data_IF_588193892392
#
_entry.id   IF_588193892392
#
_cell.length_a   1.000
_cell.length_b   1.000
_cell.length_c   1.000
_cell.angle_alpha   90.00
_cell.angle_beta   90.00
_cell.angle_gamma   90.00
#
_symmetry.space_group_name_H-M   'P 1'
#
loop_
_entity.id
_entity.type
_entity.pdbx_description
1 polymer ?
#
# COMPACT_ATOMS: atom_id res chain seq x y z
N UNK A 1 25.84 4.25 -1.59
CA UNK A 1 24.90 3.57 -1.92
C UNK A 1 23.47 4.08 -1.33
N UNK A 2 23.30 3.68 0.12
CA UNK A 2 22.54 4.18 0.66
C UNK A 2 20.98 5.83 0.37
N UNK A 3 21.91 6.41 0.13
CA UNK A 3 21.42 7.68 0.04
C UNK A 3 20.84 8.10 -1.53
N UNK A 4 21.61 7.54 -2.46
CA UNK A 4 20.92 7.11 -4.09
C UNK A 4 19.73 6.18 -4.26
N UNK A 5 19.44 5.43 -2.90
CA UNK A 5 18.29 4.23 -3.02
C UNK A 5 17.18 5.75 -2.25
N UNK A 6 17.35 6.37 -1.00
CA UNK A 6 16.80 6.91 -0.83
C UNK A 6 16.13 8.04 -1.74
N UNK A 7 16.83 8.43 -2.28
CA UNK A 7 16.67 10.00 -3.44
C UNK A 7 15.82 8.98 -4.70
N UNK A 8 15.89 7.80 -4.71
CA UNK A 8 15.20 7.15 -5.81
C UNK A 8 13.78 6.66 -5.15
N UNK A 9 13.55 6.33 -4.22
CA UNK A 9 12.51 6.66 -3.48
C UNK A 9 11.44 7.60 -3.77
N UNK A 10 12.12 8.81 -3.25
CA UNK A 10 11.62 9.77 -3.03
C UNK A 10 11.05 10.89 -3.80
N UNK A 11 11.65 10.44 -5.31
CA UNK A 11 11.45 10.53 -6.55
C UNK A 11 10.04 10.04 -6.69
N UNK A 12 10.15 8.53 -6.84
CA UNK A 12 8.99 7.71 -7.63
C UNK A 12 7.67 8.35 -6.18
N UNK A 13 8.01 8.26 -5.11
CA UNK A 13 7.07 9.14 -4.26
C UNK A 13 6.60 10.21 -4.78
N UNK A 14 7.05 11.09 -4.97
CA UNK A 14 7.10 12.50 -5.68
C UNK A 14 6.38 12.71 -7.13
N UNK A 15 6.46 11.60 -7.76
CA UNK A 15 5.72 11.22 -8.88
C UNK A 15 4.57 10.98 -8.60
N UNK A 16 3.94 9.41 -8.10
CA UNK A 16 3.11 9.51 -7.13
C UNK A 16 2.11 10.63 -6.30
N UNK A 17 2.61 11.44 -6.00
CA UNK A 17 1.92 12.82 -5.47
C UNK A 17 1.16 13.58 -6.73
N UNK A 18 2.56 13.97 -7.50
CA UNK A 18 2.29 14.92 -8.28
C UNK A 18 1.42 14.21 -9.75
N UNK A 19 1.69 12.94 -10.13
CA UNK A 19 0.13 12.36 -11.03
C UNK A 19 -1.28 12.95 -10.40
N UNK A 20 -0.87 12.55 -8.91
CA UNK A 20 -2.85 12.56 -7.97
C UNK A 20 -2.91 13.75 -8.16
N UNK A 21 -1.46 14.64 -7.82
CA UNK A 21 -2.44 16.14 -7.89
C UNK A 21 -2.68 16.57 -8.98
N UNK A 22 -2.18 16.66 -10.05
CA UNK A 22 -2.51 16.61 -11.61
C UNK A 22 -3.60 15.78 -12.10
N UNK A 23 -4.22 15.55 -11.67
CA UNK A 23 -5.68 14.51 -11.74
C UNK A 23 -6.49 14.92 -11.29
N UNK A 24 -6.46 15.62 -9.59
CA UNK A 24 -7.37 16.50 -9.04
C UNK A 24 -7.42 17.66 -9.92
N UNK A 25 -6.60 18.35 -10.26
CA UNK A 25 -6.50 19.52 -11.14
C UNK A 25 -7.21 19.65 -12.06
N UNK A 26 -7.16 18.42 -13.09
CA UNK A 26 -7.87 17.94 -14.13
C UNK A 26 -9.28 17.98 -14.42
N UNK A 27 -10.08 17.49 -12.85
CA UNK A 27 -11.28 17.56 -12.50
C UNK A 27 -12.01 18.84 -11.96
N UNK A 28 -11.07 19.92 -11.64
CA UNK A 28 -11.77 21.33 -11.53
C UNK A 28 -11.16 22.31 -12.79
N UNK A 29 -10.53 22.04 -13.90
CA UNK A 29 -9.74 22.94 -15.00
C UNK A 29 -10.21 22.28 -16.07
N UNK A 30 -11.56 22.06 -17.17
CA UNK A 30 -11.29 22.04 -18.05
C UNK A 30 -10.57 22.74 -18.86
N UNK A 31 -9.82 22.45 -20.18
CA UNK A 31 -9.35 22.75 -21.29
C UNK A 31 -7.89 23.06 -21.06
N UNK A 32 -7.22 22.16 -21.49
CA UNK A 32 -5.76 22.52 -21.23
C UNK A 32 -4.59 21.44 -22.22
N UNK A 33 -4.08 21.89 -22.86
CA UNK A 33 -2.99 21.10 -24.03
C UNK A 33 -1.86 20.42 -22.81
N UNK A 34 -1.74 19.00 -23.68
CA UNK A 34 -1.11 17.99 -23.40
C UNK A 34 0.13 18.11 -22.55
N UNK A 35 1.34 19.28 -22.75
CA UNK A 35 2.60 19.57 -23.10
C UNK A 35 3.13 20.05 -21.45
N UNK A 36 2.04 21.02 -21.59
CA UNK A 36 1.83 22.35 -20.52
C UNK A 36 1.61 21.14 -19.16
N UNK A 37 0.37 19.98 -19.23
CA UNK A 37 0.53 19.17 -18.14
C UNK A 37 1.71 18.40 -17.98
N UNK A 38 2.43 17.76 -18.33
CA UNK A 38 3.59 17.13 -18.41
C UNK A 38 4.60 17.69 -17.35
N UNK A 39 4.38 19.04 -18.31
CA UNK A 39 5.70 20.15 -17.37
C UNK A 39 5.15 20.98 -16.20
N UNK A 40 4.15 20.72 -16.01
CA UNK A 40 3.27 21.00 -14.54
C UNK A 40 3.74 20.40 -13.37
N UNK A 41 3.10 18.79 -14.15
CA UNK A 41 3.35 17.92 -13.25
C UNK A 41 5.06 17.50 -12.88
N UNK A 42 6.23 18.27 -14.13
CA UNK A 42 7.52 17.71 -13.56
C UNK A 42 7.89 18.57 -12.63
N UNK A 43 7.45 20.26 -13.34
CA UNK A 43 7.93 21.43 -12.25
C UNK A 43 7.41 20.42 -10.45
N UNK A 44 6.38 20.24 -10.45
CA UNK A 44 5.92 19.50 -8.96
C UNK A 44 6.80 18.65 -8.46
N UNK A 45 7.14 17.66 -9.60
CA UNK A 45 7.98 16.44 -9.29
C UNK A 45 8.99 16.99 -8.83
N UNK A 46 9.59 18.06 -9.40
CA UNK A 46 11.21 18.22 -9.14
C UNK A 46 11.11 19.24 -7.41
N UNK A 47 9.97 19.39 -7.15
CA UNK A 47 9.67 20.62 -5.72
C UNK A 47 9.38 19.28 -4.81
N UNK A 48 8.59 18.22 -4.64
CA UNK A 48 8.23 17.64 -3.91
C UNK A 48 9.31 16.75 -3.64
N UNK A 49 10.06 15.90 -4.52
CA UNK A 49 11.31 15.50 -4.11
C UNK A 49 12.10 15.38 -3.17
N UNK A 50 12.71 16.58 -2.54
CA UNK A 50 13.55 16.89 -1.20
C UNK A 50 12.36 16.84 -0.14
N UNK A 51 11.37 17.70 -0.20
CA UNK A 51 10.30 18.14 1.09
C UNK A 51 9.87 15.77 1.45
N UNK A 52 9.95 15.01 0.35
CA UNK A 52 9.58 13.83 0.64
C UNK A 52 10.59 13.11 1.43
N UNK A 53 11.84 13.51 0.48
CA UNK A 53 13.44 13.23 1.59
C UNK A 53 13.52 13.15 2.60
N UNK A 54 12.77 14.70 3.37
CA UNK A 54 12.45 14.91 4.84
C UNK A 54 11.85 14.53 5.11
N UNK A 55 10.88 13.49 4.77
CA UNK A 55 9.96 12.90 5.57
C UNK A 55 10.43 11.73 5.41
N UNK A 56 11.37 10.88 4.94
CA UNK A 56 11.97 9.82 4.26
C UNK A 56 13.04 9.44 5.72
N UNK A 57 13.68 10.87 5.90
CA UNK A 57 14.45 10.67 6.72
C UNK A 57 13.93 10.97 8.35
N UNK A 58 13.03 11.75 8.44
CA UNK A 58 12.33 11.80 9.58
C UNK A 58 11.65 10.51 9.97
N UNK A 59 11.02 9.63 9.31
CA UNK A 59 10.33 8.28 9.59
C UNK A 59 11.25 7.35 10.08
N UNK A 60 12.67 7.46 9.44
CA UNK A 60 13.91 6.65 9.59
C UNK A 60 14.27 6.81 10.70
N UNK A 61 14.57 8.08 11.49
CA UNK A 61 15.17 8.31 12.98
C UNK A 61 14.43 8.38 13.61
N UNK A 62 12.92 8.58 13.34
CA UNK A 62 11.41 7.98 14.49
C UNK A 62 11.62 6.54 14.56
N UNK A 63 11.17 6.00 13.66
CA UNK A 63 11.45 4.31 14.02
C UNK A 63 12.84 4.20 14.66
N UNK A 64 13.63 4.95 14.43
CA UNK A 64 14.94 4.03 15.67
C UNK A 64 15.01 4.21 16.62
N UNK A 65 14.52 5.80 17.02
CA UNK A 65 14.40 6.31 18.16
C UNK A 65 13.65 5.87 19.08
N UNK A 66 12.47 5.17 18.82
CA UNK A 66 11.24 4.66 19.39
C UNK A 66 11.89 3.27 19.91
N UNK A 67 12.59 2.35 18.42
CA UNK A 67 12.89 1.08 18.89
C UNK A 67 14.03 1.11 19.99
N UNK A 68 15.31 2.69 19.87
CA UNK A 68 16.45 2.30 21.13
C UNK A 68 15.57 1.89 22.34
N UNK A 69 14.73 3.11 22.88
CA UNK A 69 14.06 3.15 24.07
C UNK A 69 13.09 2.35 24.45
N UNK A 70 12.46 1.55 23.90
CA UNK A 70 11.80 0.17 23.83
C UNK A 70 12.92 -1.30 23.80
N UNK A 71 14.08 -0.96 23.63
CA UNK A 71 15.43 -2.01 23.92
C UNK A 71 16.04 -1.59 25.33
N UNK A 72 15.91 -0.43 25.57
CA UNK A 72 17.02 -0.35 26.62
C UNK A 72 16.45 -0.27 28.20
N UNK A 73 14.92 -0.71 28.12
CA UNK A 73 14.09 -1.08 29.60
C UNK A 73 13.31 0.07 30.08
N UNK A 74 13.69 1.18 29.57
CA UNK A 74 12.58 2.16 29.48
C UNK A 74 11.25 1.29 29.17
N UNK A 75 10.47 1.30 29.87
CA UNK A 75 8.75 1.21 29.60
C UNK A 75 8.12 2.22 29.12
N UNK A 76 8.24 2.68 27.64
CA UNK A 76 7.42 3.68 26.83
C UNK A 76 5.97 3.31 27.17
N UNK A 77 5.49 3.68 28.06
CA UNK A 77 4.40 3.21 28.11
C UNK A 77 3.11 4.35 27.33
N UNK A 78 2.58 4.34 26.51
CA UNK A 78 1.74 5.44 26.05
C UNK A 78 1.23 6.95 27.16
N UNK A 79 1.03 6.20 28.19
CA UNK A 79 0.32 6.83 29.38
C UNK A 79 1.49 7.44 29.80
N UNK A 80 2.79 7.65 29.53
CA UNK A 80 3.92 8.80 29.40
C UNK A 80 3.73 9.20 27.87
N UNK A 81 3.12 10.41 27.62
CA UNK A 81 2.24 10.63 26.88
C UNK A 81 3.53 11.20 25.82
N UNK A 82 4.45 12.02 26.91
CA UNK A 82 4.69 13.22 26.11
C UNK A 82 6.34 12.84 25.36
N UNK A 83 6.54 11.22 25.76
CA UNK A 83 8.03 10.82 25.11
C UNK A 83 7.73 10.76 23.51
N UNK A 84 6.58 10.31 22.98
CA UNK A 84 6.52 10.01 20.95
C UNK A 84 6.88 11.74 20.60
N UNK A 85 6.08 12.61 21.55
CA UNK A 85 6.22 14.49 20.88
C UNK A 85 8.31 14.75 21.34
N UNK A 86 8.89 14.44 22.33
CA UNK A 86 9.88 14.84 22.48
C UNK A 86 10.53 14.12 21.44
N UNK A 87 10.72 12.73 21.10
CA UNK A 87 11.21 12.08 20.75
C UNK A 87 11.12 12.67 19.04
N UNK A 88 9.85 13.93 18.80
CA UNK A 88 9.80 14.24 17.48
C UNK A 88 9.98 15.41 17.19
N UNK A 89 10.05 16.62 18.72
CA UNK A 89 11.16 17.39 19.02
C UNK A 89 11.99 17.55 18.30
N UNK A 90 13.38 16.24 19.19
CA UNK A 90 14.55 16.11 19.19
C UNK A 90 15.20 15.88 17.15
N UNK A 91 14.21 15.20 16.57
CA UNK A 91 14.45 15.13 15.36
C UNK A 91 14.48 15.99 14.75
N UNK A 92 13.43 16.81 14.97
CA UNK A 92 12.67 18.27 13.99
C UNK A 92 13.36 19.22 14.10
N UNK A 93 14.32 19.37 15.44
CA UNK A 93 14.93 20.69 15.90
C UNK A 93 15.88 21.01 15.08
N UNK A 94 16.72 20.24 14.53
CA UNK A 94 17.32 19.96 13.30
C UNK A 94 17.45 20.09 12.12
N UNK A 95 16.19 20.75 12.00
CA UNK A 95 15.21 21.30 10.36
C UNK A 95 15.23 23.01 10.50
N UNK A 96 14.95 23.78 9.43
CA UNK A 96 15.09 24.94 9.51
C UNK A 96 13.69 25.17 9.23
N UNK A 97 12.34 26.17 10.38
CA UNK A 97 11.42 26.45 10.31
C UNK A 97 11.05 26.52 9.46
N UNK A 98 11.14 27.22 8.42
CA UNK A 98 10.77 27.25 6.49
C UNK A 98 10.48 26.30 6.20
N UNK A 99 11.33 24.96 6.01
CA UNK A 99 11.69 23.54 5.68
C UNK A 99 10.38 22.39 6.31
N UNK A 100 10.21 23.09 7.94
CA UNK A 100 9.31 21.99 8.96
C UNK A 100 7.71 22.49 8.20
N UNK A 101 7.33 23.99 7.37
CA UNK A 101 6.13 24.31 7.11
C UNK A 101 5.90 23.46 5.68
N UNK A 102 6.69 23.37 4.52
CA UNK A 102 6.71 23.03 3.45
C UNK A 102 6.65 21.16 3.39
N UNK A 103 7.56 20.85 4.57
CA UNK A 103 7.32 19.49 4.62
C UNK A 103 6.20 19.05 5.42
N UNK A 104 5.54 19.59 6.78
CA UNK A 104 3.77 19.74 7.00
C UNK A 104 2.77 20.16 6.00
N UNK A 105 3.42 20.69 4.86
CA UNK A 105 2.11 20.58 3.90
C UNK A 105 2.36 19.24 3.01
N UNK A 106 3.66 18.79 2.75
CA UNK A 106 3.69 17.57 2.11
C UNK A 106 3.35 16.55 2.43
N UNK A 107 3.31 16.31 4.14
CA UNK A 107 2.60 15.43 5.12
C UNK A 107 1.21 15.45 4.85
N UNK A 108 0.54 16.55 4.91
CA UNK A 108 -0.78 16.66 4.46
C UNK A 108 -1.63 16.04 3.40
N UNK A 109 -0.83 16.48 1.93
CA UNK A 109 -0.94 15.75 1.01
C UNK A 109 -0.35 14.21 0.62
N UNK A 110 0.52 13.51 1.62
CA UNK A 110 0.50 12.80 1.58
C UNK A 110 -0.64 11.92 1.74
N UNK A 111 -0.59 11.67 3.50
CA UNK A 111 -1.97 11.79 4.04
C UNK A 111 -3.31 11.37 3.57
N UNK A 112 -3.40 12.77 2.57
CA UNK A 112 -4.55 12.47 1.72
C UNK A 112 -4.80 11.94 0.59
N UNK A 113 -3.31 11.37 -0.06
CA UNK A 113 -3.37 10.40 -1.05
C UNK A 113 -3.58 9.18 -1.25
N UNK A 114 -3.19 8.85 0.74
CA UNK A 114 -3.06 7.74 1.40
C UNK A 114 -4.69 7.10 1.71
N UNK A 115 -5.36 8.12 2.35
CA UNK A 115 -6.51 7.94 2.58
C UNK A 115 -7.26 7.68 1.55
N UNK A 116 -7.43 8.65 -0.18
CA UNK A 116 -8.40 8.37 -0.98
C UNK A 116 -7.43 7.41 -1.78
N UNK A 117 -6.14 6.80 -1.73
CA UNK A 117 -6.02 5.86 -2.65
C UNK A 117 -6.63 4.07 -2.32
N UNK A 118 -6.38 4.14 -1.21
CA UNK A 118 -6.53 3.05 0.24
C UNK A 118 -8.48 3.12 0.74
N UNK A 119 -8.67 3.95 1.01
CA UNK A 119 -10.15 3.88 1.01
C UNK A 119 -11.26 3.24 0.04
N UNK A 120 -12.35 2.23 0.82
CA UNK A 120 -13.53 1.32 0.17
C UNK A 120 -13.94 2.89 -0.79
N UNK A 121 -14.01 1.59 -1.93
CA UNK A 121 -14.65 2.33 -3.29
C UNK A 121 -16.08 2.90 -2.87
N UNK A 122 -16.25 4.43 -3.26
CA UNK A 122 -17.60 5.10 -2.63
C UNK A 122 -18.52 4.89 -3.31
N UNK A 123 -19.08 4.15 -3.76
CA UNK A 123 -19.99 3.65 -4.91
C UNK A 123 -20.81 2.36 -4.57
N UNK A 124 -21.25 1.87 -3.56
CA UNK A 124 -22.02 1.08 -3.14
C UNK A 124 -22.76 1.16 -2.01
N UNK A 125 -24.37 2.21 -1.91
CA UNK A 125 -25.40 2.59 -1.21
C UNK A 125 -25.80 1.14 -2.31
N UNK A 126 -25.58 -0.24 -2.19
CA UNK A 126 -26.00 -1.58 -2.34
C UNK A 126 -26.27 -2.00 -1.14
N UNK A 127 -27.65 -2.70 -1.59
CA UNK A 127 -28.56 -3.75 -0.25
C UNK A 127 -27.44 -4.65 -0.45
N UNK A 128 -26.63 -5.35 -0.99
CA UNK A 128 -25.61 -6.15 -0.80
C UNK A 128 -25.46 -6.34 0.85
N UNK A 129 -25.97 -6.97 1.18
CA UNK A 129 -25.05 -8.01 2.58
C UNK A 129 -24.98 -8.82 2.90
N UNK A 130 -23.41 -8.66 2.30
CA UNK A 130 -22.47 -10.19 1.55
C UNK A 130 -22.34 -10.71 2.90
N UNK A 131 -22.57 -12.31 2.30
CA UNK A 131 -22.61 -13.16 3.52
C UNK A 131 -21.82 -14.23 4.05
N UNK A 132 -20.45 -13.02 4.16
CA UNK A 132 -18.70 -13.17 4.50
C UNK A 132 -18.58 -12.35 5.47
N UNK A 133 -19.10 -11.07 6.19
CA UNK A 133 -19.03 -10.58 7.40
C UNK A 133 -18.29 -9.64 7.36
N UNK A 134 -16.86 -9.59 6.35
CA UNK A 134 -15.94 -8.57 6.10
C UNK A 134 -16.58 -7.20 5.53
N UNK A 135 -16.69 -6.63 6.35
CA UNK A 135 -16.80 -4.79 6.71
C UNK A 135 -16.13 -4.24 5.90
N UNK A 136 -16.66 -3.37 4.91
CA UNK A 136 -16.21 -2.44 3.79
C UNK A 136 -15.35 -1.38 5.12
N UNK A 137 -14.96 -1.53 5.97
CA UNK A 137 -14.37 -0.52 6.60
C UNK A 137 -13.76 0.66 6.12
N UNK A 138 -13.60 1.62 6.61
CA UNK A 138 -13.50 2.91 6.88
C UNK A 138 -11.54 2.72 6.94
N UNK A 139 -10.47 2.74 6.34
CA UNK A 139 -9.47 2.57 6.80
C UNK A 139 -9.06 3.38 7.89
N UNK A 140 -8.71 2.34 8.95
CA UNK A 140 -8.56 2.46 10.44
C UNK A 140 -6.73 3.38 10.35
N UNK A 141 -7.02 4.36 11.07
CA UNK A 141 -6.17 5.18 11.41
C UNK A 141 -4.41 4.61 11.47
N UNK A 142 -5.00 3.69 12.53
CA UNK A 142 -3.98 2.84 13.07
C UNK A 142 -2.92 1.86 11.74
N UNK A 143 -3.93 1.88 10.64
CA UNK A 143 -3.27 0.67 9.90
C UNK A 143 -2.01 1.89 8.77
N UNK A 144 -2.44 3.42 8.87
CA UNK A 144 -1.97 4.53 8.59
C UNK A 144 -0.70 4.63 9.25
N UNK A 145 -0.83 4.82 10.43
CA UNK A 145 0.59 4.82 11.18
C UNK A 145 0.97 3.71 10.93
N UNK A 146 1.15 2.38 11.09
CA UNK A 146 2.04 1.05 10.98
C UNK A 146 2.51 1.11 9.64
N UNK A 147 1.84 1.62 8.66
CA UNK A 147 2.74 1.77 7.50
C UNK A 147 3.67 2.74 7.37
N UNK A 148 3.43 3.73 7.76
CA UNK A 148 4.32 5.05 7.84
C UNK A 148 5.28 4.97 8.96
N UNK A 149 5.15 4.27 10.27
CA UNK A 149 6.59 4.12 11.16
C UNK A 149 6.89 2.74 10.80
N UNK A 150 6.16 1.62 11.15
CA UNK A 150 7.01 0.44 10.33
C UNK A 150 7.14 -0.37 9.34
N UNK A 151 6.45 0.10 7.82
CA UNK A 151 6.56 -0.03 6.59
C UNK A 151 7.66 0.77 5.90
N UNK A 152 7.44 2.16 6.75
CA UNK A 152 8.73 3.51 5.86
C UNK A 152 7.61 4.19 4.28
N UNK A 153 8.07 5.12 3.74
CA UNK A 153 7.75 5.61 2.88
C UNK A 153 8.26 4.39 1.50
N UNK A 154 9.04 3.58 1.90
CA UNK A 154 9.49 2.40 0.91
C UNK A 154 8.42 1.72 1.01
N UNK A 155 7.64 0.83 1.90
CA UNK A 155 6.53 0.20 1.72
C UNK A 155 5.14 0.64 1.22
N UNK A 156 5.30 2.23 1.64
CA UNK A 156 4.02 3.16 1.50
C UNK A 156 3.78 3.22 -0.60
N UNK A 157 5.47 3.30 -1.20
CA UNK A 157 5.15 3.30 -2.08
C UNK A 157 5.32 2.37 -3.22
N UNK A 158 5.66 0.94 -2.08
CA UNK A 158 5.35 -0.23 -3.06
C UNK A 158 3.90 -0.80 -3.06
N UNK A 159 3.20 -0.21 -1.91
CA UNK A 159 1.49 -0.53 -1.89
C UNK A 159 1.43 0.66 -3.25
N UNK A 160 1.39 2.02 -3.57
CA UNK A 160 1.04 2.89 -4.28
C UNK A 160 1.33 2.65 -5.70
N UNK A 161 2.07 1.76 -6.09
CA UNK A 161 2.57 1.64 -6.90
C UNK A 161 1.73 0.24 -7.95
N UNK A 162 0.60 -0.30 -7.09
CA UNK A 162 -0.41 -1.02 -7.35
C UNK A 162 -0.97 -0.72 -8.49
N UNK A 163 -1.34 -0.40 -9.87
CA UNK A 163 -2.73 0.50 -10.50
C UNK A 163 -3.56 -0.06 -9.88
N UNK A 164 -4.18 -1.27 -9.80
CA UNK A 164 -5.69 -1.64 -9.25
C UNK A 164 -6.12 -1.52 -7.95
N UNK A 165 -6.73 -0.55 -7.50
CA UNK A 165 -7.21 -0.45 -6.28
C UNK A 165 -7.32 -1.31 -5.28
N UNK A 166 -8.36 -2.54 -5.44
CA UNK A 166 -8.38 -3.70 -4.90
C UNK A 166 -7.79 -4.34 -4.49
N UNK A 167 -6.26 -4.88 -5.45
CA UNK A 167 -5.26 -5.34 -5.24
C UNK A 167 -4.54 -4.78 -4.29
N UNK A 168 -4.11 -3.57 -4.47
CA UNK A 168 -3.47 -2.31 -3.60
C UNK A 168 -4.57 -2.26 -1.92
N UNK A 169 -5.60 -2.97 -1.74
CA UNK A 169 -6.23 -3.04 -0.24
C UNK A 169 -5.48 -4.86 -0.24
N UNK A 170 -5.71 -4.97 -0.74
CA UNK A 170 -5.21 -7.16 -0.67
C UNK A 170 -3.79 -6.99 0.08
N UNK A 171 -2.81 -6.13 -0.60
CA UNK A 171 -1.41 -5.81 -0.31
C UNK A 171 -1.26 -5.28 0.96
N UNK A 172 -2.14 -4.28 1.56
CA UNK A 172 -2.04 -3.61 2.64
C UNK A 172 -2.46 -4.61 3.87
N UNK A 173 -4.09 -5.07 3.07
CA UNK A 173 -4.14 -6.16 4.49
C UNK A 173 -3.55 -7.46 4.45
N UNK A 174 -2.98 -7.54 4.00
CA UNK A 174 -2.13 -9.00 4.03
C UNK A 174 -0.82 -8.22 4.71
N UNK A 175 -0.11 -7.42 4.35
CA UNK A 175 0.99 -6.49 5.09
C UNK A 175 0.88 -6.52 6.69
N UNK A 176 -0.30 -5.82 6.64
CA UNK A 176 -0.81 -5.29 8.88
C UNK A 176 -1.44 -6.87 9.31
N UNK A 177 -1.15 -7.89 8.22
CA UNK A 177 -1.66 -9.49 8.93
C UNK A 177 -0.14 -9.78 9.54
N UNK A 178 1.11 -9.66 8.54
CA UNK A 178 1.93 -10.32 8.57
C UNK A 178 2.54 -8.89 9.36
N UNK A 179 2.15 -7.87 9.91
CA UNK A 179 2.98 -7.32 11.25
C UNK A 179 2.68 -7.92 12.69
N UNK A 180 0.63 -8.67 12.65
CA UNK A 180 0.59 -9.26 14.09
C UNK A 180 1.89 -10.42 14.55
N UNK A 181 2.48 -10.78 15.62
CA UNK A 181 2.83 -12.05 15.49
C UNK A 181 1.51 -13.29 15.91
N UNK A 182 2.08 -14.30 14.42
CA UNK A 182 1.29 -15.56 14.97
C UNK A 182 1.24 -15.89 16.29
N UNK A 183 0.21 -15.63 16.94
CA UNK A 183 -0.03 -15.58 18.20
C UNK A 183 0.39 -18.01 18.04
N UNK A 184 1.11 -18.41 18.73
CA UNK A 184 1.81 -19.81 18.21
C UNK A 184 0.53 -20.61 18.23
N UNK A 185 0.17 -21.12 17.20
CA UNK A 185 -0.94 -22.23 16.51
C UNK A 185 -0.60 -23.44 17.17
N UNK A 186 -0.05 -23.91 18.48
CA UNK A 186 0.50 -24.49 19.46
C UNK A 186 -0.67 -25.36 19.93
N UNK A 187 0.02 -26.71 19.94
CA UNK A 187 -1.31 -27.92 20.30
C UNK A 187 -2.65 -28.24 19.59
N UNK A 188 -2.77 -28.20 18.30
CA UNK A 188 -3.08 -29.45 18.41
C UNK A 188 -2.36 -30.66 17.77
N UNK A 189 -1.07 -31.14 18.31
CA UNK A 189 -0.13 -32.42 18.11
C UNK A 189 -0.50 -33.61 19.00
N UNK A 190 -0.69 -34.59 18.66
CA UNK A 190 -0.98 -35.80 19.62
C UNK A 190 -2.47 -36.16 20.12
N UNK A 191 -3.28 -36.74 18.99
CA UNK A 191 -4.24 -37.65 18.96
C UNK A 191 -3.88 -38.91 17.77
N UNK A 192 -3.21 -39.54 17.55
CA UNK A 192 -3.26 -40.57 17.22
C UNK A 192 -4.43 -41.63 16.68
N UNK A 193 -5.19 -41.10 15.65
CA UNK A 193 -6.56 -41.84 15.26
C UNK A 193 -6.06 -42.96 14.65
N UNK A 194 -5.47 -44.42 14.79
CA UNK A 194 -5.17 -45.32 13.84
C UNK A 194 -6.64 -45.45 12.90
N UNK A 195 -6.06 -45.66 11.60
CA UNK A 195 -7.13 -46.40 10.26
C UNK A 195 -7.71 -47.76 10.46
N UNK A 196 -8.83 -48.22 11.36
CA UNK A 196 -9.36 -49.33 11.72
C UNK A 196 -10.30 -49.44 10.33
N UNK A 197 -10.31 -51.00 9.72
CA UNK A 197 -10.94 -51.36 8.88
C UNK A 197 -12.20 -51.79 8.92
N UNK A 198 -12.81 -51.25 7.77
CA UNK A 198 -14.51 -52.68 7.66
C UNK A 198 -15.32 -52.96 8.70
N UNK A 199 -16.53 -52.35 8.70
CA UNK A 199 -18.11 -53.04 7.74
C UNK A 199 -18.80 -52.89 7.65
N UNK A 200 -19.76 -53.82 6.88
CA UNK A 200 -20.85 -53.37 6.12
C UNK A 200 -22.44 -52.71 6.15
N UNK A 201 -22.75 -52.17 5.89
CA UNK A 201 -24.32 -52.20 4.84
C UNK A 201 -24.41 -51.64 3.69
N UNK A 202 -24.47 -52.13 2.54
CA UNK A 202 -25.83 -52.80 2.20
C UNK A 202 -27.00 -52.05 2.21
N UNK A 203 -28.01 -51.71 0.97
CA UNK A 203 -27.78 -51.94 -0.54
C UNK A 203 -28.96 -50.80 -0.39
N UNK A 204 -28.83 -50.72 -1.67
CA UNK A 204 -29.18 -51.40 -3.02
C UNK A 204 -29.10 -50.20 -4.15
N UNK A 205 -28.55 -51.31 -5.70
CA UNK A 205 -28.90 -50.56 -7.34
C UNK A 205 -28.92 -52.15 -8.15
N UNK A 206 -29.36 -51.98 -9.03
CA UNK A 206 -29.94 -53.21 -10.03
C UNK A 206 -29.68 -53.04 -11.16
N UNK A 207 -28.45 -53.62 -12.24
CA UNK A 207 -29.01 -54.66 -12.81
C UNK A 207 -28.63 -53.65 -14.20
N UNK A 208 -27.45 -53.74 -15.07
CA UNK A 208 -27.36 -53.46 -16.68
C UNK A 208 -27.18 -52.30 -17.06
N UNK A 209 -26.50 -52.26 -18.48
CA UNK A 209 -25.64 -53.18 -19.32
C UNK A 209 -24.58 -52.40 -20.15
N UNK A 210 -23.98 -53.17 -21.10
CA UNK A 210 -23.63 -53.07 -22.03
C UNK A 210 -22.54 -51.99 -22.50
N UNK A 211 -21.69 -52.34 -23.68
CA UNK A 211 -20.54 -51.42 -24.35
C UNK A 211 -19.13 -51.21 -23.86
N UNK A 212 -18.15 -51.48 -23.89
CA UNK A 212 -17.77 -52.01 -26.11
C UNK A 212 -17.31 -50.66 -26.63
N UNK A 213 -15.85 -50.32 -26.61
CA UNK A 213 -15.00 -51.13 -27.23
C UNK A 213 -13.59 -49.79 -27.78
N UNK A 214 -12.61 -49.56 -27.74
CA UNK A 214 -11.18 -50.34 -27.89
C UNK A 214 -10.42 -48.94 -28.05
N UNK A 215 -9.02 -49.51 -28.08
CA UNK A 215 -7.84 -48.90 -28.08
C UNK A 215 -7.33 -47.65 -27.37
N UNK A 216 -5.92 -48.26 -26.36
CA UNK A 216 -4.40 -47.92 -26.81
C UNK A 216 -3.85 -46.34 -27.52
N UNK A 217 -3.13 -45.99 -26.85
CA UNK A 217 -1.59 -46.77 -27.12
C UNK A 217 -0.57 -46.04 -25.49
N UNK A 218 0.24 -47.61 -25.28
CA UNK A 218 1.16 -47.91 -24.53
C UNK A 218 2.40 -46.36 -24.65
N UNK A 219 3.35 -46.19 -23.51
CA UNK A 219 3.91 -45.29 -22.84
C UNK A 219 5.00 -45.43 -21.82
N UNK A 220 5.52 -46.57 -21.43
CA UNK A 220 6.91 -46.89 -20.77
C UNK A 220 7.27 -45.84 -19.58
N UNK A 221 6.99 -46.18 -18.15
CA UNK A 221 8.17 -46.81 -17.53
C UNK A 221 9.41 -47.05 -17.55
N UNK A 222 9.88 -46.53 -16.28
CA UNK A 222 11.09 -46.68 -15.50
C UNK A 222 11.32 -46.18 -14.44
N UNK A 223 11.84 -46.81 -13.44
CA UNK A 223 11.99 -46.76 -11.97
C UNK A 223 12.93 -46.18 -11.63
N UNK A 224 13.08 -45.44 -10.61
CA UNK A 224 14.33 -45.74 -9.50
C UNK A 224 14.51 -43.85 -8.66
N UNK A 225 15.09 -43.97 -7.82
CA UNK A 225 16.11 -43.03 -7.31
C UNK A 225 15.65 -41.85 -6.17
N UNK A 226 15.19 -42.51 -4.70
CA UNK A 226 15.49 -41.94 -3.16
C UNK A 226 15.03 -40.25 -3.46
N UNK A 227 14.75 -39.70 -1.87
CA UNK A 227 14.72 -38.60 -1.87
C UNK A 227 15.98 -38.57 -1.06
N UNK A 228 16.52 -37.62 -0.33
CA UNK A 228 16.88 -37.00 0.96
C UNK A 228 16.04 -35.82 1.44
N UNK A 229 15.67 -35.61 2.58
CA UNK A 229 15.08 -34.76 3.36
C UNK A 229 16.55 -33.40 3.44
N UNK A 230 16.05 -32.44 3.17
CA UNK A 230 16.56 -31.12 3.67
C UNK A 230 16.02 -30.13 4.24
N UNK A 231 16.07 -29.74 5.26
CA UNK A 231 15.47 -28.66 6.36
C UNK A 231 15.56 -27.47 6.46
N UNK A 232 14.76 -26.58 7.20
CA UNK A 232 15.32 -25.07 7.90
C UNK A 232 15.50 -24.22 6.95
N UNK A 233 15.34 -22.94 7.65
CA UNK A 233 15.75 -21.52 7.75
C UNK A 233 15.62 -21.14 6.17
N UNK A 234 14.56 -20.62 5.38
CA UNK A 234 14.93 -19.68 4.37
C UNK A 234 14.54 -18.42 5.28
N UNK A 235 15.31 -18.23 6.51
CA UNK A 235 15.52 -16.73 7.08
C UNK A 235 16.31 -15.68 6.49
N UNK A 236 15.18 -15.11 5.04
CA UNK A 236 16.06 -14.18 4.28
C UNK A 236 15.42 -12.64 4.54
N UNK A 237 17.42 -12.25 5.59
CA UNK A 237 17.42 -11.51 5.80
C UNK A 237 17.38 -10.30 4.80
N UNK A 238 16.80 -8.84 5.37
CA UNK A 238 16.13 -8.04 4.04
C UNK A 238 17.59 -7.65 3.64
N UNK A 239 17.79 -7.10 2.20
CA UNK A 239 19.31 -6.62 1.80
C UNK A 239 19.01 -5.03 2.83
N UNK A 240 20.40 -5.26 3.19
CA UNK A 240 20.77 -4.20 3.94
C UNK A 240 21.01 -2.82 3.58
N UNK A 241 20.76 -2.47 2.32
CA UNK A 241 20.63 -1.24 1.19
C UNK A 241 19.25 -0.46 1.63
N UNK A 242 17.92 -1.50 2.02
CA UNK A 242 16.60 -0.91 2.26
C UNK A 242 16.90 -0.06 3.35
N UNK A 243 15.90 1.88 3.04
CA UNK A 243 15.84 2.80 3.75
C UNK A 243 14.51 2.23 5.11
N UNK A 244 14.75 2.31 6.00
CA UNK A 244 13.85 1.40 6.75
C UNK A 244 14.11 0.14 6.53
N UNK A 245 14.64 -0.77 6.90
CA UNK A 245 15.05 -1.85 6.85
C UNK A 245 13.35 -2.77 8.01
N UNK A 246 12.99 -3.61 7.59
CA UNK A 246 11.98 -4.07 8.13
C UNK A 246 12.12 -4.12 9.96
N UNK A 247 11.77 -3.89 10.77
CA UNK A 247 12.32 -4.28 12.20
C UNK A 247 12.09 -5.74 12.25
N UNK A 248 12.49 -6.55 13.07
CA UNK A 248 12.18 -8.11 13.57
C UNK A 248 11.15 -7.95 14.37
N UNK A 249 10.36 -9.71 14.08
CA UNK A 249 9.15 -9.77 14.54
C UNK A 249 8.97 -9.39 16.22
N UNK A 250 10.00 -9.61 16.92
CA UNK A 250 10.13 -9.28 18.21
C UNK A 250 10.09 -7.63 18.50
N UNK A 251 10.49 -7.03 17.93
CA UNK A 251 10.62 -5.28 17.67
C UNK A 251 9.29 -4.59 17.23
N UNK A 252 9.05 -5.26 16.36
CA UNK A 252 7.46 -5.01 15.86
C UNK A 252 6.14 -5.25 16.70
N UNK A 253 6.21 -6.49 17.86
CA UNK A 253 5.75 -6.66 18.53
C UNK A 253 5.68 -5.75 19.98
N UNK A 254 6.54 -5.23 20.22
CA UNK A 254 7.02 -3.99 21.21
C UNK A 254 6.51 -2.32 20.76
N UNK A 255 6.89 -2.34 19.54
CA UNK A 255 6.65 -1.11 18.73
C UNK A 255 5.10 -0.81 18.61
N UNK A 256 4.22 -1.75 18.46
CA UNK A 256 2.84 -1.48 18.35
C UNK A 256 2.28 -1.08 19.35
N UNK A 257 2.34 -1.32 20.34
CA UNK A 257 1.47 -0.62 21.45
C UNK A 257 2.35 0.80 21.76
N UNK A 258 3.43 1.50 21.65
CA UNK A 258 3.81 2.70 21.82
C UNK A 258 3.18 3.09 20.06
N UNK A 259 2.82 3.18 19.28
CA UNK A 259 2.74 3.39 17.92
C UNK A 259 1.66 5.04 18.49
N UNK A 260 1.94 6.30 18.24
CA UNK A 260 1.04 7.05 18.38
C UNK A 260 0.21 7.23 17.93
N UNK A 261 -1.29 8.02 17.36
CA UNK A 261 -2.29 8.65 16.67
C UNK A 261 -1.89 8.77 15.71
N UNK A 262 -2.37 8.65 14.16
CA UNK A 262 -1.89 9.52 12.86
C UNK A 262 -1.74 11.31 13.29
N UNK A 263 -2.93 11.80 14.09
CA UNK A 263 -2.67 13.13 14.23
C UNK A 263 -1.67 13.39 15.17
N UNK A 264 -1.50 12.88 15.73
CA UNK A 264 0.07 13.32 17.29
C UNK A 264 1.23 12.94 16.36
N UNK A 265 1.12 12.32 14.70
CA UNK A 265 2.15 12.31 13.77
C UNK A 265 2.75 13.36 12.76
N UNK A 266 4.01 13.81 13.07
CA UNK A 266 4.41 15.23 13.13
C UNK A 266 3.81 16.34 12.93
N UNK A 267 2.59 16.49 12.73
CA UNK A 267 2.16 18.25 12.52
C UNK A 267 1.97 19.00 14.18
N UNK A 268 1.93 18.48 15.47
CA UNK A 268 2.12 19.14 16.91
C UNK A 268 3.44 19.54 17.09
N UNK A 269 4.49 18.46 16.88
CA UNK A 269 5.57 19.04 17.09
C UNK A 269 6.17 20.01 15.92
N UNK A 270 5.35 20.13 14.65
CA UNK A 270 6.44 20.90 13.63
C UNK A 270 5.39 22.14 13.95
N UNK A 271 4.52 22.28 14.64
CA UNK A 271 3.70 23.42 14.81
C UNK A 271 4.26 24.37 15.73
N UNK A 272 4.76 23.49 17.28
CA UNK A 272 5.20 23.90 18.58
C UNK A 272 6.64 24.32 17.94
N UNK A 273 7.48 23.81 17.53
CA UNK A 273 8.64 24.15 16.51
C UNK A 273 9.17 25.21 15.54
N UNK A 274 7.82 25.77 14.78
CA UNK A 274 7.79 26.50 13.82
C UNK A 274 7.19 28.32 15.19
N UNK A 275 6.68 28.35 15.73
CA UNK A 275 6.42 29.21 16.62
C UNK A 275 6.98 29.32 17.93
N UNK A 276 8.22 28.19 17.94
CA UNK A 276 9.32 28.57 19.03
C UNK A 276 10.39 29.50 18.18
N UNK A 277 10.16 29.10 17.14
CA UNK A 277 11.61 29.66 16.08
C UNK A 277 10.83 31.24 15.29
N UNK A 278 9.35 31.46 16.19
CA UNK A 278 8.99 33.02 15.82
C UNK A 278 8.21 33.24 14.07
N UNK A 279 7.90 32.21 13.87
CA UNK A 279 7.30 32.30 12.47
C UNK A 279 5.77 31.61 12.52
N UNK A 280 4.78 32.74 11.87
CA UNK A 280 3.49 32.33 11.98
C UNK A 280 3.50 30.67 11.57
N UNK A 281 2.66 29.83 12.40
CA UNK A 281 1.90 28.17 11.97
C UNK A 281 0.83 28.44 11.41
N UNK A 282 -0.12 29.21 11.22
CA UNK A 282 -1.37 28.91 10.23
C UNK A 282 -1.01 27.86 9.10
N UNK A 283 -0.01 28.39 8.52
CA UNK A 283 0.49 27.73 7.37
C UNK A 283 0.19 26.64 7.29
N UNK A 284 0.78 26.07 8.78
CA UNK A 284 1.12 24.40 8.93
C UNK A 284 0.26 23.43 8.93
N UNK A 285 -0.68 22.46 7.48
CA UNK A 285 -0.80 21.78 7.33
C UNK A 285 -1.75 22.12 6.61
N UNK A 286 -2.32 23.93 6.34
CA UNK A 286 -3.12 24.49 4.86
C UNK A 286 -1.37 24.06 3.45
N UNK A 287 -2.44 22.61 2.76
CA UNK A 287 -1.77 22.03 2.13
C UNK A 287 -2.62 22.91 0.62
N UNK A 288 -3.58 23.64 0.65
CA UNK A 288 -4.23 23.85 -0.69
C UNK A 288 -3.65 25.02 -1.58
N UNK A 289 -2.74 26.02 -0.73
CA UNK A 289 -1.98 27.50 -1.48
C UNK A 289 -0.96 27.27 -2.12
N UNK A 290 -0.40 25.37 -1.15
CA UNK A 290 0.76 25.11 -1.58
C UNK A 290 0.71 24.40 -2.78
N UNK A 291 -0.12 23.77 -3.21
CA UNK A 291 -0.83 23.30 -4.48
C UNK A 291 -0.33 24.08 -5.70
N UNK A 292 -0.59 25.76 -5.64
CA UNK A 292 -0.72 26.59 -6.35
C UNK A 292 0.43 26.89 -6.63
N UNK A 293 1.77 27.08 -5.37
CA UNK A 293 2.98 27.21 -5.49
C UNK A 293 3.43 26.67 -6.08
N UNK A 294 3.29 24.68 -5.74
CA UNK A 294 3.92 23.46 -6.05
C UNK A 294 3.86 23.72 -7.84
N UNK A 295 2.57 24.29 -8.07
CA UNK A 295 3.14 24.08 -10.06
C UNK A 295 2.93 25.41 -10.85
N UNK A 296 3.12 26.71 -9.87
CA UNK A 296 3.69 28.47 -10.40
C UNK A 296 4.83 27.88 -11.04
N UNK A 297 5.09 28.58 -12.37
CA UNK A 297 6.64 29.06 -12.60
C UNK A 297 6.61 30.48 -12.39
N UNK A 298 8.02 30.87 -12.27
CA UNK A 298 8.53 32.19 -13.16
C UNK A 298 8.70 31.49 -14.27
N UNK A 299 7.80 31.82 -15.11
CA UNK A 299 7.99 31.31 -16.97
C UNK A 299 9.02 31.99 -17.64
N UNK A 300 10.31 32.95 -17.07
CA UNK A 300 11.33 33.62 -16.98
C UNK A 300 12.74 32.78 -16.96
N UNK A 301 12.57 31.64 -16.69
CA UNK A 301 13.88 30.75 -16.74
C UNK A 301 13.52 29.08 -17.79
N UNK A 302 13.25 29.12 -18.81
CA UNK A 302 13.05 28.22 -19.45
C UNK A 302 13.75 28.33 -20.91
N UNK A 303 15.10 28.28 -20.84
CA UNK A 303 15.88 27.29 -22.44
C UNK A 303 15.21 26.23 -22.79
N UNK A 304 15.65 26.45 -23.84
CA UNK A 304 15.12 25.03 -25.07
C UNK A 304 15.40 23.80 -24.39
N UNK A 305 14.51 23.06 -24.14
CA UNK A 305 14.14 21.25 -23.67
C UNK A 305 13.72 21.10 -25.18
N UNK A 306 14.44 20.15 -25.76
CA UNK A 306 14.17 19.66 -27.16
C UNK A 306 13.17 18.47 -26.83
N UNK A 307 12.50 18.35 -27.70
CA UNK A 307 11.12 17.31 -27.19
C UNK A 307 11.72 16.52 -28.02
N UNK A 308 12.05 15.10 -27.52
CA UNK A 308 12.31 13.40 -27.71
C UNK A 308 10.91 13.02 -27.31
N UNK A 309 10.10 12.87 -29.03
CA UNK A 309 8.86 12.20 -28.91
C UNK A 309 8.69 10.92 -28.18
N UNK A 310 8.14 10.96 -27.53
CA UNK A 310 7.68 8.74 -27.21
C UNK A 310 6.86 8.57 -27.74
N UNK A 311 7.03 7.75 -28.46
CA UNK A 311 6.09 6.90 -29.30
C UNK A 311 5.40 6.06 -29.12
N UNK A 312 3.81 6.24 -29.22
CA UNK A 312 2.87 4.89 -29.44
C UNK A 312 3.16 3.49 -28.12
N UNK A 313 2.61 3.91 -27.46
CA UNK A 313 2.01 2.92 -26.84
C UNK A 313 0.34 3.21 -26.74
N UNK A 314 -0.04 2.51 -28.23
CA UNK A 314 -1.62 2.12 -28.40
C UNK A 314 -2.11 0.81 -28.03
N UNK A 315 -2.89 0.86 -26.67
CA UNK A 315 -3.28 -0.39 -26.21
C UNK A 315 -4.27 -0.80 -26.89
N UNK A 316 -4.34 -2.00 -27.82
CA UNK A 316 -5.69 -2.53 -28.69
C UNK A 316 -6.51 -3.44 -28.28
N UNK A 317 -8.46 -3.46 -28.10
CA UNK A 317 -9.19 -3.66 -28.04
C UNK A 317 -9.54 -4.55 -26.12
N UNK A 318 -10.41 -3.65 -25.95
CA UNK A 318 -10.94 -4.46 -24.77
C UNK A 318 -12.78 -4.56 -25.75
N UNK A 319 -13.03 -5.72 -26.42
CA UNK A 319 -14.08 -6.16 -27.29
C UNK A 319 -15.42 -6.37 -26.65
N UNK A 320 -16.28 -5.30 -26.67
CA UNK A 320 -17.61 -5.84 -25.78
C UNK A 320 -18.27 -6.99 -26.51
N UNK A 321 -18.78 -7.83 -25.45
CA UNK A 321 -19.68 -8.93 -25.92
C UNK A 321 -21.08 -8.15 -26.33
N UNK A 322 -21.25 -7.82 -27.22
CA UNK A 322 -22.86 -6.89 -27.42
C UNK A 322 -23.70 -8.54 -27.81
N UNK A 323 -24.73 -9.11 -26.63
CA UNK A 323 -25.30 -10.25 -27.25
C UNK A 323 -26.89 -9.70 -27.63
N UNK A 324 -27.23 -10.30 -28.51
CA UNK A 324 -28.27 -10.09 -29.62
C UNK A 324 -29.40 -10.83 -29.19
N UNK A 325 -30.07 -11.08 -28.56
CA UNK A 325 -31.43 -12.11 -28.35
C UNK A 325 -32.79 -11.33 -29.14
N UNK A 326 -33.00 -11.62 -30.44
CA UNK A 326 -34.02 -12.05 -31.30
C UNK A 326 -34.91 -12.13 -30.67
N UNK A 327 -36.13 -12.13 -30.89
CA UNK A 327 -37.47 -12.57 -31.27
C UNK A 327 -37.72 -13.42 -32.04
N UNK A 328 -38.10 -14.69 -31.81
CA UNK A 328 -38.79 -15.65 -33.18
C UNK A 328 -40.03 -16.02 -32.26
N UNK A 329 -41.36 -15.73 -32.42
CA UNK A 329 -42.26 -15.32 -32.90
C UNK A 329 -43.31 -16.47 -33.17
N UNK A 330 -44.73 -16.14 -32.66
CA UNK A 330 -45.76 -17.46 -32.27
C UNK A 330 -45.79 -18.13 -33.93
N UNK A 331 -46.26 -19.23 -33.54
CA UNK A 331 -46.96 -19.66 -35.08
C UNK A 331 -47.07 -21.41 -35.19
N UNK A 332 -48.05 -21.53 -34.26
CA UNK A 332 -49.21 -23.28 -34.17
C UNK A 332 -50.41 -22.69 -34.72
N UNK A 333 -50.70 -23.64 -35.96
CA UNK A 333 -51.61 -23.64 -36.70
C UNK A 333 -52.60 -24.68 -36.33
N UNK A 334 -54.54 -24.67 -35.92
CA UNK A 334 -55.11 -25.63 -36.65
C UNK A 334 -54.93 -26.93 -37.19
N UNK A 335 -54.97 -28.54 -36.80
CA UNK A 335 -55.38 -28.73 -37.79
C UNK A 335 -56.84 -30.11 -36.61
N UNK A 336 -57.73 -29.95 -37.20
CA UNK A 336 -58.54 -31.10 -37.15
C UNK A 336 -58.93 -31.63 -36.13
#
# INVERSE_FOLDING_TARGET
MRLALRQCLSCGMAQHLAAYISKQIRVRSLAGKGSYRSQRQQRMRKRLAPLILTLFQFFERYQHRLLAETYEGNKISYQDADQPILIQQEIMESYNPALLVRVSQTYHLLLYLLRRRLAPPSRSFSLARTRSGRSLTRLAEDSVVKLLIIGGLSQVQRILSIKNRSRRRKALEKWIAGLQPQENSGVVEGVSAEPQPNRHSAAVAVGGGGGREESRNSGKALEHGRTPSSSSSSSSSPPSGLPMPRPSAAAIARLIPVLPPLGAVWVPSARELVLAKGLDATDVGVWELFIDELTSGNDSEEGEFEYLEDSGDEDPDDSGEEGEEMMELDGQTLTE
#
